data_IF_111196614076
#
_entry.id   IF_111196614076
#
_cell.length_a   1.000
_cell.length_b   1.000
_cell.length_c   1.000
_cell.angle_alpha   90.00
_cell.angle_beta   90.00
_cell.angle_gamma   90.00
#
_symmetry.space_group_name_H-M   'P 1'
#
loop_
_entity.id
_entity.type
_entity.pdbx_description
1 polymer ?
#
# COMPACT_ATOMS: atom_id res chain seq x y z
N UNK A 1 -66.32 21.82 -23.00
CA UNK A 1 -65.71 21.98 -21.71
C UNK A 1 -65.11 20.23 -20.96
N UNK A 2 -65.34 19.03 -22.24
CA UNK A 2 -65.69 17.61 -22.10
C UNK A 2 -64.31 17.25 -22.86
N UNK A 3 -63.10 17.50 -23.90
CA UNK A 3 -62.54 17.25 -24.44
C UNK A 3 -61.05 16.94 -23.79
N UNK A 4 -61.16 17.81 -22.93
CA UNK A 4 -59.56 18.55 -22.23
C UNK A 4 -59.21 17.14 -21.47
N UNK A 5 -60.59 16.79 -20.45
CA UNK A 5 -60.21 15.73 -19.58
C UNK A 5 -59.61 14.29 -19.92
N UNK A 6 -59.73 14.19 -21.32
CA UNK A 6 -59.66 12.49 -22.11
C UNK A 6 -58.21 12.62 -22.33
N UNK A 7 -57.37 13.97 -22.04
CA UNK A 7 -55.95 13.74 -22.61
C UNK A 7 -54.98 13.85 -21.75
N UNK A 8 -55.31 13.72 -20.68
CA UNK A 8 -54.81 14.15 -19.33
C UNK A 8 -54.99 12.27 -18.47
N UNK A 9 -55.99 11.42 -18.55
CA UNK A 9 -56.36 10.03 -18.47
C UNK A 9 -55.87 8.95 -19.46
N UNK A 10 -55.09 9.54 -20.24
CA UNK A 10 -54.99 8.34 -21.53
C UNK A 10 -54.01 7.86 -21.67
N UNK A 11 -52.80 7.58 -20.81
CA UNK A 11 -51.12 6.83 -21.11
C UNK A 11 -50.94 6.25 -20.13
N UNK A 12 -51.39 4.87 -19.88
CA UNK A 12 -50.91 4.25 -18.74
C UNK A 12 -49.85 3.67 -19.70
N UNK A 13 -48.49 4.02 -19.29
CA UNK A 13 -47.25 3.49 -19.62
C UNK A 13 -47.53 2.02 -19.64
N UNK A 14 -47.36 0.87 -20.19
CA UNK A 14 -47.33 -0.75 -19.36
C UNK A 14 -46.05 -0.55 -18.77
N UNK A 15 -46.51 -0.49 -17.37
CA UNK A 15 -45.12 -0.85 -15.82
C UNK A 15 -45.01 -2.21 -16.84
N UNK A 16 -43.78 -2.57 -17.45
CA UNK A 16 -43.11 -3.95 -17.22
C UNK A 16 -42.28 -3.84 -16.30
N UNK A 17 -42.91 -4.55 -15.23
CA UNK A 17 -42.07 -4.92 -14.02
C UNK A 17 -41.18 -6.23 -13.99
N UNK A 18 -40.54 -6.37 -13.92
CA UNK A 18 -39.49 -7.20 -13.81
C UNK A 18 -40.63 -8.56 -12.90
N UNK A 19 -39.73 -9.71 -13.81
CA UNK A 19 -40.62 -10.70 -12.76
C UNK A 19 -39.95 -11.26 -11.64
N UNK A 20 -40.54 -11.74 -10.51
CA UNK A 20 -39.64 -12.23 -9.32
C UNK A 20 -38.99 -13.54 -9.87
N UNK A 21 -39.10 -14.12 -10.69
CA UNK A 21 -38.36 -15.02 -11.19
C UNK A 21 -36.74 -15.03 -11.94
N UNK A 22 -37.09 -13.49 -12.59
CA UNK A 22 -36.00 -12.79 -13.25
C UNK A 22 -35.18 -12.41 -12.17
N UNK A 23 -35.74 -11.60 -11.55
CA UNK A 23 -34.67 -11.06 -10.33
C UNK A 23 -34.17 -12.34 -9.41
N UNK A 24 -34.58 -13.24 -9.09
CA UNK A 24 -34.47 -14.37 -8.49
C UNK A 24 -32.95 -14.98 -8.90
N UNK A 25 -33.15 -15.64 -10.34
CA UNK A 25 -32.32 -15.99 -11.59
C UNK A 25 -30.77 -15.19 -11.19
N UNK A 26 -30.94 -13.64 -11.39
CA UNK A 26 -30.21 -12.55 -11.38
C UNK A 26 -29.11 -12.65 -10.22
N UNK A 27 -29.80 -12.82 -9.16
CA UNK A 27 -29.15 -12.83 -7.48
C UNK A 27 -28.56 -14.17 -7.32
N UNK A 28 -28.99 -15.32 -8.04
CA UNK A 28 -28.24 -16.35 -7.83
C UNK A 28 -27.19 -16.85 -8.73
N UNK A 29 -27.13 -15.96 -10.05
CA UNK A 29 -25.80 -15.53 -10.79
C UNK A 29 -25.20 -14.68 -10.23
N UNK A 30 -25.28 -13.82 -9.57
CA UNK A 30 -24.24 -12.73 -8.45
C UNK A 30 -23.38 -13.58 -7.58
N UNK A 31 -24.29 -14.34 -6.84
CA UNK A 31 -24.07 -15.04 -5.72
C UNK A 31 -22.98 -15.88 -5.94
N UNK A 32 -23.60 -16.87 -7.50
CA UNK A 32 -22.46 -18.17 -7.88
C UNK A 32 -20.75 -17.00 -8.13
N UNK A 33 -20.91 -15.78 -8.84
CA UNK A 33 -20.03 -15.50 -9.09
C UNK A 33 -19.00 -14.80 -8.31
N UNK A 34 -19.84 -14.34 -6.88
CA UNK A 34 -19.13 -13.67 -5.66
C UNK A 34 -18.18 -14.34 -5.35
N UNK A 35 -18.68 -15.73 -5.11
CA UNK A 35 -17.99 -16.58 -4.33
C UNK A 35 -17.17 -17.14 -4.73
N UNK A 36 -16.85 -16.93 -5.90
CA UNK A 36 -15.48 -17.18 -6.56
C UNK A 36 -14.45 -15.94 -6.71
N UNK A 37 -14.73 -15.14 -6.90
CA UNK A 37 -14.07 -13.35 -7.17
C UNK A 37 -13.85 -13.09 -5.85
N UNK A 38 -14.40 -13.35 -5.00
CA UNK A 38 -14.03 -12.49 -3.68
C UNK A 38 -12.69 -13.16 -3.23
N UNK A 39 -12.13 -14.38 -2.54
CA UNK A 39 -11.26 -15.00 -2.39
C UNK A 39 -9.98 -14.66 -3.48
N UNK A 40 -10.08 -14.72 -5.02
CA UNK A 40 -9.31 -14.54 -5.90
C UNK A 40 -8.54 -12.47 -5.20
N UNK A 41 -9.46 -11.59 -5.89
CA UNK A 41 -9.30 -10.50 -5.82
C UNK A 41 -8.63 -9.72 -4.28
N UNK A 42 -9.08 -10.66 -2.59
CA UNK A 42 -8.35 -10.13 -1.76
C UNK A 42 -6.78 -10.86 -1.77
N UNK A 43 -6.49 -11.78 -1.98
CA UNK A 43 -5.00 -12.37 -2.53
C UNK A 43 -4.54 -11.93 -3.44
N UNK A 44 -5.01 -11.36 -4.81
CA UNK A 44 -4.76 -10.19 -5.25
C UNK A 44 -3.73 -8.91 -4.96
N UNK A 45 -4.89 -8.05 -3.95
CA UNK A 45 -4.91 -7.05 -3.57
C UNK A 45 -3.70 -7.09 -2.64
N UNK A 46 -3.12 -8.11 -2.01
CA UNK A 46 -1.89 -7.98 -1.01
C UNK A 46 -0.60 -8.25 -1.81
N UNK A 47 -0.73 -8.73 -3.06
CA UNK A 47 0.68 -9.15 -3.88
C UNK A 47 1.06 -7.53 -4.41
N UNK A 48 0.12 -6.47 -4.74
CA UNK A 48 0.24 -5.39 -5.09
C UNK A 48 1.47 -4.63 -3.84
N UNK A 49 1.28 -4.90 -2.84
CA UNK A 49 1.62 -4.40 -1.56
C UNK A 49 2.82 -5.30 -1.21
N UNK A 50 3.16 -6.64 -1.46
CA UNK A 50 4.30 -7.39 -1.76
C UNK A 50 5.56 -6.48 -2.78
N UNK A 51 5.04 -6.59 -3.89
CA UNK A 51 5.69 -6.11 -5.22
C UNK A 51 6.36 -4.48 -4.81
N UNK A 52 5.47 -3.85 -4.14
CA UNK A 52 5.89 -2.26 -3.89
C UNK A 52 6.95 -2.25 -3.11
N UNK A 53 6.51 -2.88 -1.89
CA UNK A 53 7.38 -3.46 -1.14
C UNK A 53 8.77 -3.55 -1.26
N UNK A 54 8.87 -4.78 -2.25
CA UNK A 54 10.60 -5.23 -2.88
C UNK A 54 11.05 -3.96 -3.41
N UNK A 55 10.40 -3.71 -4.15
CA UNK A 55 11.22 -2.76 -4.93
C UNK A 55 11.07 -0.89 -4.28
N UNK A 56 10.67 -0.97 -3.56
CA UNK A 56 10.97 0.31 -2.74
C UNK A 56 12.09 0.19 -1.54
N UNK A 57 12.08 -1.11 -1.05
CA UNK A 57 13.46 -1.43 -0.58
C UNK A 57 14.50 -1.47 -1.29
N UNK A 58 14.50 -1.89 -2.30
CA UNK A 58 16.19 -2.14 -3.19
C UNK A 58 16.39 -0.34 -3.69
N UNK A 59 15.35 0.35 -3.73
CA UNK A 59 15.23 1.50 -4.34
C UNK A 59 16.16 2.60 -2.94
N UNK A 60 15.96 2.10 -1.30
CA UNK A 60 16.22 2.95 -0.58
C UNK A 60 17.47 2.08 -0.34
N UNK A 61 17.99 1.27 -0.53
CA UNK A 61 19.36 0.17 -0.16
C UNK A 61 19.98 0.74 -1.57
N UNK A 62 19.74 1.22 -2.24
CA UNK A 62 20.69 1.75 -3.99
C UNK A 62 20.62 3.49 -3.58
N UNK A 63 20.03 4.06 -2.79
CA UNK A 63 20.11 5.62 -2.01
C UNK A 63 20.70 5.60 -1.01
N UNK A 64 21.25 4.22 -0.13
CA UNK A 64 21.98 4.67 0.92
C UNK A 64 23.40 4.16 0.34
N UNK A 65 23.24 2.99 -0.52
CA UNK A 65 24.79 3.29 -1.01
C UNK A 65 25.51 3.43 -1.50
N UNK A 66 24.42 4.86 -2.70
CA UNK A 66 24.95 5.67 -3.42
C UNK A 66 25.08 7.06 -2.66
N UNK A 67 24.58 7.43 -1.35
CA UNK A 67 24.55 8.39 -0.64
C UNK A 67 25.98 8.18 -0.05
N UNK A 68 26.33 7.13 0.44
CA UNK A 68 27.77 6.74 1.08
C UNK A 68 28.86 6.68 0.40
N UNK A 69 28.81 6.27 -0.86
CA UNK A 69 29.73 6.14 -2.12
C UNK A 69 30.06 7.85 -1.99
N UNK A 70 29.12 8.66 -2.52
CA UNK A 70 29.58 10.06 -2.95
C UNK A 70 29.86 11.05 -2.17
N UNK A 71 29.59 10.57 -0.42
CA UNK A 71 30.05 11.55 0.57
C UNK A 71 31.18 10.84 1.57
N UNK A 72 31.77 9.45 0.88
CA UNK A 72 32.91 8.92 1.15
C UNK A 72 32.24 8.38 3.05
N UNK A 73 31.38 7.74 3.10
CA UNK A 73 31.10 7.84 4.25
C UNK A 73 30.66 5.90 4.90
N UNK A 74 31.53 5.65 5.48
CA UNK A 74 31.87 4.14 5.80
C UNK A 74 30.86 3.65 6.98
N UNK A 75 30.12 4.86 7.38
CA UNK A 75 29.35 4.51 8.63
C UNK A 75 27.76 5.05 8.73
N UNK A 76 26.83 4.90 9.42
CA UNK A 76 25.90 5.39 9.59
C UNK A 76 25.54 5.45 10.84
N UNK A 77 24.81 6.06 11.78
CA UNK A 77 23.70 5.75 13.19
C UNK A 77 22.77 4.31 12.50
N UNK A 78 23.52 3.17 12.84
CA UNK A 78 21.84 2.44 13.08
C UNK A 78 20.50 3.03 13.00
N UNK A 79 19.66 2.21 12.55
CA UNK A 79 18.21 2.61 12.77
C UNK A 79 17.77 1.35 13.24
N UNK A 80 17.96 0.81 14.15
CA UNK A 80 17.47 -0.29 14.76
C UNK A 80 16.19 -0.71 15.08
N UNK A 81 15.75 -1.67 15.44
CA UNK A 81 13.95 -2.09 15.99
C UNK A 81 13.69 -1.56 17.28
N UNK A 82 14.69 -0.87 18.06
CA UNK A 82 14.26 -0.02 19.10
C UNK A 82 14.16 1.43 19.02
N UNK A 83 14.59 1.89 17.79
CA UNK A 83 14.65 3.19 17.47
C UNK A 83 13.52 4.25 17.69
N UNK A 84 13.58 5.42 17.55
CA UNK A 84 12.40 6.09 17.63
C UNK A 84 12.81 6.62 16.19
N UNK A 85 13.48 6.74 15.49
CA UNK A 85 13.27 7.20 14.04
C UNK A 85 13.12 6.05 13.08
N UNK A 86 12.05 4.72 13.55
CA UNK A 86 11.79 3.83 12.89
C UNK A 86 10.60 4.77 12.00
N UNK A 87 9.76 6.34 13.11
CA UNK A 87 8.57 6.85 12.59
C UNK A 87 8.76 7.13 11.58
N UNK A 88 9.93 7.91 10.85
CA UNK A 88 10.08 8.50 9.78
C UNK A 88 10.27 7.87 8.48
N UNK A 89 9.58 8.36 7.00
CA UNK A 89 9.32 8.27 6.05
C UNK A 89 9.63 9.08 4.87
N UNK A 90 10.29 9.97 6.04
CA UNK A 90 10.66 11.52 4.72
C UNK A 90 11.92 11.78 4.48
N UNK A 91 12.91 10.83 5.10
CA UNK A 91 14.19 11.02 5.02
C UNK A 91 15.15 12.35 5.02
N UNK A 92 13.78 13.52 5.62
CA UNK A 92 15.21 14.52 5.61
C UNK A 92 15.84 14.79 6.59
N UNK A 93 16.48 13.81 7.73
CA UNK A 93 16.75 13.68 8.43
C UNK A 93 17.97 12.58 8.92
N UNK A 94 17.27 11.16 7.54
CA UNK A 94 18.02 9.92 7.93
C UNK A 94 18.54 9.73 6.52
N UNK A 95 19.68 9.15 6.66
CA UNK A 95 20.18 8.67 7.78
C UNK A 95 20.66 9.36 8.63
N UNK A 96 21.21 9.56 10.29
CA UNK A 96 21.71 10.34 10.55
C UNK A 96 23.10 9.45 11.36
N UNK A 97 24.28 10.32 11.41
CA UNK A 97 25.87 10.00 12.01
C UNK A 97 26.78 10.80 11.66
N UNK A 98 27.75 10.02 12.12
CA UNK A 98 29.04 11.40 11.72
C UNK A 98 29.49 11.71 10.22
N UNK A 99 28.95 12.48 9.41
CA UNK A 99 29.17 12.55 7.73
C UNK A 99 28.17 12.41 7.27
N UNK A 100 26.85 11.86 8.00
CA UNK A 100 26.12 11.20 7.16
C UNK A 100 25.28 12.73 6.26
N UNK A 101 24.87 12.08 5.37
CA UNK A 101 24.03 13.21 4.58
C UNK A 101 22.42 12.40 4.71
N UNK A 102 21.46 13.22 4.16
CA UNK A 102 20.11 12.94 3.91
C UNK A 102 19.82 12.33 2.95
N UNK A 103 18.50 11.02 3.05
CA UNK A 103 18.27 10.28 1.80
C UNK A 103 17.43 10.97 0.78
N UNK A 104 16.90 11.89 0.80
CA UNK A 104 16.23 12.69 -0.10
C UNK A 104 16.67 13.08 -1.08
N UNK A 105 17.93 13.71 -1.01
CA UNK A 105 18.76 14.08 -2.43
C UNK A 105 18.63 12.59 -3.56
N UNK A 106 18.97 11.47 -2.42
CA UNK A 106 19.08 10.34 -3.22
C UNK A 106 18.22 9.51 -3.86
N UNK A 107 17.00 9.64 -3.13
CA UNK A 107 15.53 9.21 -3.55
C UNK A 107 14.70 9.83 -4.26
N UNK A 108 14.20 9.25 -5.46
CA UNK A 108 13.44 9.56 -6.38
C UNK A 108 11.75 10.27 -5.96
N UNK A 109 11.65 9.76 -4.91
CA UNK A 109 10.56 10.70 -4.02
C UNK A 109 10.71 10.59 -2.49
N UNK A 110 10.66 12.13 -2.29
CA UNK A 110 10.93 12.12 -0.84
C UNK A 110 10.22 11.47 0.26
N UNK A 111 9.44 11.10 -0.22
CA UNK A 111 8.49 9.75 1.14
C UNK A 111 8.32 8.44 0.85
N UNK A 112 8.48 8.03 1.62
CA UNK A 112 8.72 6.15 1.26
C UNK A 112 7.04 5.67 1.82
N UNK A 113 6.47 4.65 1.40
CA UNK A 113 5.36 4.03 2.22
C UNK A 113 5.86 3.36 3.11
N UNK A 114 6.86 2.92 3.40
CA UNK A 114 7.60 2.46 4.27
C UNK A 114 8.16 2.57 5.59
N UNK A 115 8.97 2.42 6.49
CA UNK A 115 9.80 2.35 7.41
C UNK A 115 11.00 1.58 7.17
N UNK A 116 12.15 1.85 7.73
CA UNK A 116 13.27 0.88 7.32
C UNK A 116 14.24 0.86 8.27
N UNK A 117 14.78 -0.69 8.63
CA UNK A 117 16.03 -0.74 9.43
C UNK A 117 17.44 -1.02 8.57
N UNK A 118 18.71 0.19 9.02
CA UNK A 118 19.67 -0.60 8.79
C UNK A 118 20.53 -0.24 9.75
N UNK A 119 21.95 -1.37 9.27
CA UNK A 119 22.98 -1.35 10.55
C UNK A 119 24.32 -0.29 10.51
N UNK A 120 24.74 -0.25 10.62
CA UNK A 120 25.86 0.80 10.76
C UNK A 120 26.31 1.32 9.83
N UNK A 121 25.93 0.34 8.46
CA UNK A 121 26.78 0.00 7.52
C UNK A 121 25.92 0.44 6.37
N UNK A 122 24.73 1.01 6.55
CA UNK A 122 23.71 1.45 5.93
C UNK A 122 23.01 -0.06 5.03
N UNK A 123 23.41 -1.34 5.38
CA UNK A 123 22.45 -2.09 4.70
C UNK A 123 21.13 -2.54 5.45
N UNK A 124 20.03 -2.14 4.61
CA UNK A 124 18.21 -2.31 4.87
C UNK A 124 18.47 -3.81 5.13
N UNK A 125 18.17 -4.12 6.48
CA UNK A 125 17.33 -5.49 6.26
C UNK A 125 16.21 -5.48 7.22
N UNK A 126 15.51 -4.84 7.26
CA UNK A 126 14.06 -5.14 7.92
C UNK A 126 13.21 -3.40 7.35
N UNK A 127 11.95 -3.86 7.36
CA UNK A 127 11.01 -3.09 7.58
C UNK A 127 9.60 -2.82 7.87
N UNK A 128 8.54 -1.75 7.84
CA UNK A 128 8.04 -2.09 8.91
C UNK A 128 6.46 -0.72 7.81
N UNK A 129 5.05 -1.05 8.32
CA UNK A 129 4.12 -0.37 7.57
C UNK A 129 3.82 1.03 8.15
N UNK A 130 3.03 1.78 7.19
CA UNK A 130 2.77 3.17 8.09
C UNK A 130 1.47 2.76 8.77
N UNK A 131 0.49 2.12 8.43
CA UNK A 131 -0.72 1.95 9.21
C UNK A 131 -1.67 0.33 9.50
N UNK A 132 -0.81 -0.15 10.16
CA UNK A 132 -1.60 -1.39 10.45
C UNK A 132 -1.37 -2.70 9.83
N UNK A 133 -1.13 -2.57 8.55
CA UNK A 133 -0.83 -4.20 7.65
C UNK A 133 0.18 -4.55 7.60
N UNK A 134 0.56 -5.76 8.41
CA UNK A 134 1.93 -6.63 8.30
C UNK A 134 1.92 -6.86 6.46
N UNK A 135 3.13 -6.33 5.70
CA UNK A 135 3.40 -6.97 4.56
C UNK A 135 4.80 -7.28 5.11
N UNK A 136 4.70 -8.72 4.99
CA UNK A 136 6.02 -9.91 5.02
C UNK A 136 6.12 -10.22 4.06
N UNK A 137 7.76 -9.59 3.70
CA UNK A 137 8.10 -10.34 2.38
C UNK A 137 8.20 -11.69 2.61
N UNK A 138 8.16 -12.04 0.90
CA UNK A 138 8.39 -13.79 0.61
C UNK A 138 9.99 -14.42 1.54
N UNK A 139 11.04 -13.86 1.63
CA UNK A 139 11.85 -14.21 1.99
C UNK A 139 12.40 -13.29 3.07
N UNK A 140 11.27 -12.65 3.71
CA UNK A 140 11.40 -11.94 5.35
C UNK A 140 12.09 -12.91 6.19
N UNK A 141 13.65 -13.16 6.36
CA UNK A 141 14.10 -14.08 7.55
C UNK A 141 13.06 -13.70 8.53
N UNK A 142 11.90 -14.50 9.14
CA UNK A 142 11.23 -14.78 10.39
C UNK A 142 11.85 -13.75 11.65
N UNK A 143 11.14 -12.82 12.20
CA UNK A 143 12.07 -11.89 13.31
C UNK A 143 12.46 -10.97 12.91
N UNK A 144 12.65 -9.75 12.75
CA UNK A 144 11.39 -9.13 13.19
C UNK A 144 11.11 -7.51 12.56
N UNK A 145 10.16 -7.13 12.21
CA UNK A 145 9.85 -5.39 12.09
C UNK A 145 10.48 -4.81 12.67
N UNK A 146 11.15 -3.73 12.34
CA UNK A 146 11.26 -2.49 12.40
C UNK A 146 10.47 -1.94 13.65
N UNK A 147 10.80 -1.10 14.69
CA UNK A 147 9.67 -1.05 15.64
C UNK A 147 8.57 0.11 15.35
N UNK A 148 7.66 -0.39 15.43
CA UNK A 148 5.60 0.66 15.64
C UNK A 148 6.19 2.21 15.50
N UNK A 149 6.47 3.13 14.88
CA UNK A 149 6.06 4.51 15.38
C UNK A 149 5.10 4.11 17.09
N UNK A 150 5.56 4.66 17.55
CA UNK A 150 4.09 4.72 18.77
C UNK A 150 3.81 6.39 18.35
#
# INVERSE_FOLDING_TARGET
>A
MRGYIKAVLGKTNGKEGFTLIELLVVIGIIVALAAITVPLVTKFAGKGDEGALEAETETVQTAMDTMMADNGIVAVTANDKGTTSNGQNTWTALPAGTGAATLDGYLKKTTTKFFYCWDDKGNVYAQNVTDGVKAVPADAKAAAACATPA
#
